data_IF_585845096353
#
_entry.id   IF_585845096353
#
_cell.length_a   1.000
_cell.length_b   1.000
_cell.length_c   1.000
_cell.angle_alpha   90.00
_cell.angle_beta   90.00
_cell.angle_gamma   90.00
#
_symmetry.space_group_name_H-M   'P 1'
#
loop_
_entity.id
_entity.type
_entity.pdbx_description
1 polymer ?
#
# COMPACT_ATOMS: atom_id res chain seq x y z
N UNK A 1 25.95 25.94 -21.02
CA UNK A 1 24.53 26.52 -22.31
C UNK A 1 24.54 28.46 -21.89
N UNK A 2 25.03 29.36 -22.91
CA UNK A 2 24.60 30.60 -23.02
C UNK A 2 22.99 31.07 -23.03
N UNK A 3 22.95 31.80 -22.00
CA UNK A 3 21.16 32.51 -21.79
C UNK A 3 20.79 32.77 -23.71
N UNK A 4 21.25 33.17 -24.61
CA UNK A 4 21.23 33.16 -26.05
C UNK A 4 20.68 32.12 -26.45
N UNK A 5 21.44 30.91 -26.50
CA UNK A 5 20.82 29.78 -26.68
C UNK A 5 19.88 28.81 -26.35
N UNK A 6 19.53 29.13 -24.81
CA UNK A 6 18.66 28.58 -24.15
C UNK A 6 16.98 29.31 -25.00
N UNK A 7 17.16 30.60 -25.06
CA UNK A 7 16.31 31.36 -26.04
C UNK A 7 15.82 31.84 -27.40
N UNK A 8 17.00 30.55 -27.72
CA UNK A 8 16.85 30.06 -29.49
C UNK A 8 15.71 29.12 -29.29
N UNK A 9 16.36 27.95 -28.11
CA UNK A 9 15.45 26.93 -28.11
C UNK A 9 14.16 27.36 -27.53
N UNK A 10 13.94 27.90 -26.75
CA UNK A 10 12.75 28.07 -26.35
C UNK A 10 11.56 28.37 -27.46
N UNK A 11 12.08 29.89 -28.07
CA UNK A 11 11.57 30.12 -29.71
C UNK A 11 11.14 29.44 -30.54
N UNK A 12 11.88 28.57 -30.51
CA UNK A 12 12.51 27.19 -31.92
C UNK A 12 10.71 26.07 -31.00
N UNK A 13 10.92 26.02 -30.30
CA UNK A 13 9.76 25.22 -29.60
C UNK A 13 8.35 25.62 -29.83
N UNK A 14 8.11 27.30 -28.94
CA UNK A 14 7.32 28.22 -29.16
C UNK A 14 6.26 28.10 -30.56
N UNK A 15 7.32 27.90 -31.31
CA UNK A 15 7.18 28.30 -33.42
C UNK A 15 6.52 26.84 -33.83
N UNK A 16 7.16 25.81 -32.97
CA UNK A 16 7.01 24.70 -33.59
C UNK A 16 5.38 24.28 -32.91
N UNK A 17 5.34 24.66 -31.69
CA UNK A 17 3.78 24.37 -31.38
C UNK A 17 3.05 24.95 -30.46
N UNK A 18 2.87 26.54 -30.86
CA UNK A 18 2.07 27.56 -30.73
C UNK A 18 0.84 27.91 -29.91
N UNK A 19 0.04 26.58 -29.66
CA UNK A 19 -0.88 26.03 -28.71
C UNK A 19 -0.77 25.08 -28.15
N UNK A 20 0.65 24.42 -28.32
CA UNK A 20 1.33 23.75 -27.09
C UNK A 20 1.34 22.01 -27.99
N UNK A 21 1.24 21.19 -26.90
CA UNK A 21 1.50 19.81 -27.25
C UNK A 21 -0.03 19.06 -27.32
N UNK A 22 -1.08 19.29 -28.88
CA UNK A 22 -2.62 18.91 -28.34
C UNK A 22 -2.46 18.04 -29.21
N UNK A 23 -3.30 16.77 -29.07
CA UNK A 23 -3.85 15.51 -29.72
C UNK A 23 -5.08 15.39 -29.17
N UNK A 24 -5.66 14.83 -30.11
CA UNK A 24 -7.22 14.23 -30.40
C UNK A 24 -7.30 12.75 -30.13
N UNK A 25 -8.44 12.58 -29.39
CA UNK A 25 -8.43 10.92 -29.21
C UNK A 25 -8.25 10.03 -30.42
N UNK A 26 -8.90 10.55 -31.58
CA UNK A 26 -8.39 10.50 -32.66
C UNK A 26 -6.88 10.00 -33.25
N UNK A 27 -6.23 11.43 -33.08
CA UNK A 27 -4.98 11.15 -33.51
C UNK A 27 -3.91 10.58 -32.34
N UNK A 28 -4.45 10.40 -30.88
CA UNK A 28 -3.55 9.49 -29.76
C UNK A 28 -4.04 7.61 -30.71
N UNK A 29 -5.26 7.45 -30.67
CA UNK A 29 -5.41 6.27 -31.02
C UNK A 29 -4.24 5.87 -32.53
N UNK A 30 -4.71 6.87 -33.28
CA UNK A 30 -4.02 6.38 -34.65
C UNK A 30 -2.27 6.58 -34.49
N UNK A 31 -1.55 7.21 -33.57
CA UNK A 31 -0.02 7.12 -33.25
C UNK A 31 0.27 5.51 -32.61
N UNK A 32 -0.86 5.05 -32.04
CA UNK A 32 -0.60 4.03 -31.23
C UNK A 32 -0.87 2.95 -32.15
N UNK A 33 -2.01 2.74 -33.17
CA UNK A 33 -1.77 1.82 -33.46
C UNK A 33 -0.63 1.29 -35.08
N UNK A 34 0.11 2.55 -35.40
CA UNK A 34 0.74 2.80 -36.36
C UNK A 34 2.08 2.25 -35.42
N UNK A 35 2.22 2.91 -33.84
CA UNK A 35 3.01 2.01 -32.90
C UNK A 35 3.32 0.45 -33.20
N UNK A 36 2.59 0.38 -32.77
CA UNK A 36 2.15 -1.24 -32.55
C UNK A 36 2.65 -2.04 -34.22
N UNK A 37 1.88 -1.23 -35.75
CA UNK A 37 2.60 -2.23 -36.23
C UNK A 37 4.07 -2.02 -36.60
N UNK A 38 5.23 -0.88 -36.05
CA UNK A 38 6.38 -0.51 -36.57
C UNK A 38 6.71 -1.90 -35.18
N UNK A 39 6.08 -1.74 -34.16
CA UNK A 39 7.25 -3.21 -33.25
C UNK A 39 6.74 -4.54 -33.88
N UNK A 40 6.02 -4.91 -34.43
CA UNK A 40 5.38 -5.83 -35.03
C UNK A 40 6.05 -6.09 -36.36
N UNK A 41 6.70 -4.95 -37.10
CA UNK A 41 7.16 -5.13 -38.45
C UNK A 41 8.78 -5.24 -38.34
N UNK A 42 9.70 -5.99 -38.22
CA UNK A 42 11.12 -6.53 -37.95
C UNK A 42 12.29 -5.96 -39.06
N UNK A 43 11.31 -5.67 -40.20
CA UNK A 43 12.51 -5.65 -41.38
C UNK A 43 11.98 -4.17 -41.79
N UNK A 44 11.16 -3.25 -41.57
CA UNK A 44 11.02 -1.72 -42.39
C UNK A 44 10.75 -0.55 -41.05
N UNK A 45 11.79 0.27 -41.58
CA UNK A 45 11.58 1.61 -40.45
C UNK A 45 10.89 2.27 -40.27
N UNK A 46 9.85 2.48 -41.83
CA UNK A 46 8.99 2.95 -42.74
C UNK A 46 7.67 2.89 -42.50
N UNK A 47 6.36 3.23 -42.55
CA UNK A 47 5.02 2.90 -42.69
C UNK A 47 4.25 3.67 -43.89
N UNK A 48 4.06 2.67 -44.72
CA UNK A 48 3.23 3.37 -46.08
C UNK A 48 1.93 3.79 -45.99
N UNK A 49 1.59 4.28 -46.78
CA UNK A 49 0.41 5.08 -46.87
C UNK A 49 -0.76 4.71 -46.51
N UNK A 50 -0.98 3.55 -47.30
CA UNK A 50 -2.10 2.80 -47.03
C UNK A 50 -2.28 1.65 -45.38
N UNK A 51 -0.80 2.42 -44.68
CA UNK A 51 -0.83 1.33 -43.22
C UNK A 51 -1.58 2.27 -42.50
N UNK A 52 -1.38 3.95 -42.98
CA UNK A 52 -1.80 5.07 -41.99
C UNK A 52 -2.81 5.07 -41.97
N UNK A 53 -3.57 5.05 -43.54
CA UNK A 53 -5.21 5.23 -43.56
C UNK A 53 -5.81 4.17 -43.17
N UNK A 54 -5.55 2.70 -43.03
CA UNK A 54 -6.34 2.12 -42.30
C UNK A 54 -6.09 2.00 -40.83
N UNK A 55 -4.86 2.68 -40.02
CA UNK A 55 -4.83 2.97 -38.92
C UNK A 55 -6.04 3.93 -38.65
N UNK A 56 -5.97 5.16 -39.30
CA UNK A 56 -7.60 6.28 -39.15
C UNK A 56 -8.74 5.26 -39.23
N UNK A 57 -8.76 4.94 -40.29
CA UNK A 57 -10.19 4.03 -40.14
C UNK A 57 -10.17 3.09 -38.91
N UNK A 58 -9.29 2.29 -38.80
CA UNK A 58 -9.43 1.64 -37.19
C UNK A 58 -9.91 2.46 -35.93
N UNK A 59 -9.14 3.59 -35.84
CA UNK A 59 -8.89 4.77 -34.81
C UNK A 59 -10.44 5.37 -34.70
N UNK A 60 -10.92 5.85 -36.07
CA UNK A 60 -12.35 5.73 -35.77
C UNK A 60 -13.87 4.83 -35.40
N UNK A 61 -13.49 3.27 -35.72
CA UNK A 61 -14.46 2.22 -35.60
C UNK A 61 -14.16 1.88 -33.99
N UNK A 62 -13.01 2.22 -33.03
CA UNK A 62 -12.90 2.17 -31.98
C UNK A 62 -13.60 3.07 -31.16
N UNK A 63 -13.15 4.33 -31.83
CA UNK A 63 -13.56 5.53 -30.88
C UNK A 63 -15.10 5.43 -30.59
N UNK A 64 -15.93 4.82 -32.09
CA UNK A 64 -17.44 4.55 -32.13
C UNK A 64 -18.13 4.36 -31.18
N UNK A 65 -17.34 3.26 -30.21
CA UNK A 65 -17.88 2.44 -29.16
C UNK A 65 -17.57 3.19 -27.45
N UNK A 66 -16.77 4.46 -27.64
CA UNK A 66 -16.63 5.39 -26.63
C UNK A 66 -17.20 6.90 -27.16
N UNK A 67 -17.88 6.96 -26.20
CA UNK A 67 -19.02 8.51 -26.31
C UNK A 67 -17.83 9.35 -26.71
N UNK A 68 -16.92 9.47 -27.46
CA UNK A 68 -16.12 10.77 -28.04
C UNK A 68 -16.25 11.66 -29.14
N UNK A 69 -15.89 12.71 -29.08
CA UNK A 69 -16.33 13.99 -29.96
C UNK A 69 -15.11 12.87 -31.59
N UNK A 70 -15.83 12.37 -32.64
CA UNK A 70 -14.91 11.80 -33.95
C UNK A 70 -14.50 13.21 -34.76
N UNK A 71 -13.32 13.21 -35.15
CA UNK A 71 -13.15 14.73 -35.75
C UNK A 71 -13.98 13.86 -37.45
N UNK A 72 -14.52 14.94 -38.22
CA UNK A 72 -15.46 14.66 -39.27
C UNK A 72 -14.77 14.07 -40.83
N UNK A 73 -13.59 14.29 -40.71
CA UNK A 73 -12.58 13.12 -41.82
C UNK A 73 -11.65 13.05 -41.43
N UNK A 74 -11.36 11.74 -41.64
CA UNK A 74 -9.55 10.95 -41.83
C UNK A 74 -8.77 11.62 -42.47
N UNK A 75 -8.84 12.57 -43.32
CA UNK A 75 -7.78 13.07 -44.12
C UNK A 75 -7.21 14.17 -42.88
N UNK A 76 -7.77 14.86 -42.31
CA UNK A 76 -7.02 15.65 -41.32
C UNK A 76 -6.78 15.19 -40.19
N UNK A 77 -6.68 14.02 -39.76
CA UNK A 77 -5.61 13.54 -38.86
C UNK A 77 -4.08 13.34 -39.20
N UNK A 78 -4.56 12.93 -40.55
CA UNK A 78 -3.04 12.40 -41.31
C UNK A 78 -2.32 13.88 -41.67
N UNK A 79 -3.07 14.90 -41.75
CA UNK A 79 -2.48 15.97 -42.27
C UNK A 79 -1.53 16.92 -41.06
N UNK A 80 -2.94 16.62 -39.70
CA UNK A 80 -2.40 17.08 -38.53
C UNK A 80 -1.31 16.67 -37.81
N UNK A 81 -1.26 15.36 -37.81
CA UNK A 81 -0.35 14.64 -37.04
C UNK A 81 1.12 15.03 -37.65
N UNK A 82 1.18 15.24 -39.38
CA UNK A 82 2.52 15.56 -40.44
C UNK A 82 2.89 16.80 -39.92
N UNK A 83 1.38 18.11 -39.69
CA UNK A 83 1.78 19.67 -39.48
C UNK A 83 2.32 19.72 -37.93
N UNK A 84 1.44 19.10 -37.07
CA UNK A 84 2.13 18.89 -35.39
C UNK A 84 3.90 18.05 -35.56
N UNK A 85 4.21 17.25 -36.14
CA UNK A 85 5.63 16.58 -36.03
C UNK A 85 5.36 15.59 -35.54
N UNK A 86 4.43 14.75 -35.73
CA UNK A 86 4.01 13.91 -34.84
C UNK A 86 4.57 12.21 -35.62
N UNK A 87 4.11 12.59 -37.25
CA UNK A 87 4.34 11.99 -38.53
C UNK A 87 5.65 12.54 -39.08
N UNK A 88 6.71 11.87 -39.53
CA UNK A 88 7.52 12.27 -40.63
C UNK A 88 7.15 12.05 -42.37
N UNK A 89 7.01 12.68 -42.64
CA UNK A 89 6.53 12.17 -44.39
C UNK A 89 8.51 12.11 -45.02
N UNK A 90 8.36 11.32 -46.15
CA UNK A 90 9.77 11.47 -46.30
C UNK A 90 9.40 11.11 -48.02
N UNK A 91 9.59 11.56 -49.31
CA UNK A 91 9.67 11.37 -50.64
C UNK A 91 10.14 10.71 -51.13
N UNK A 92 11.77 10.54 -50.83
CA UNK A 92 12.50 9.90 -51.46
C UNK A 92 12.64 8.59 -51.48
N UNK A 93 12.12 7.81 -50.95
CA UNK A 93 11.79 6.21 -51.25
C UNK A 93 10.59 6.22 -50.85
N UNK A 94 9.47 5.49 -51.95
CA UNK A 94 8.02 5.35 -51.80
C UNK A 94 7.00 5.87 -50.48
N UNK A 95 6.94 6.95 -50.49
CA UNK A 95 6.14 8.18 -50.02
C UNK A 95 6.11 7.26 -48.72
N UNK A 96 6.84 7.54 -47.66
CA UNK A 96 7.39 6.38 -46.64
C UNK A 96 6.39 7.73 -45.36
N UNK A 97 6.43 6.93 -44.68
CA UNK A 97 6.01 7.67 -43.15
C UNK A 97 6.47 7.27 -41.84
N UNK A 98 7.06 8.16 -41.09
CA UNK A 98 7.77 7.86 -39.73
C UNK A 98 7.11 8.45 -38.58
N UNK A 99 7.12 7.46 -37.68
CA UNK A 99 7.06 7.87 -36.65
C UNK A 99 7.85 8.80 -35.72
N UNK A 100 7.80 10.22 -35.28
CA UNK A 100 8.75 11.10 -34.87
C UNK A 100 9.11 10.81 -33.73
N UNK A 101 10.65 10.94 -32.47
CA UNK A 101 11.01 10.58 -31.77
C UNK A 101 9.91 11.39 -30.69
N UNK A 102 9.52 12.37 -30.74
CA UNK A 102 8.57 12.43 -29.85
C UNK A 102 7.35 12.14 -29.72
N UNK A 103 6.82 11.52 -30.97
CA UNK A 103 5.65 10.57 -31.04
C UNK A 103 6.05 9.23 -30.48
N UNK A 104 7.17 8.63 -30.36
CA UNK A 104 7.78 7.24 -29.62
C UNK A 104 8.06 7.56 -28.36
N UNK A 105 8.43 8.78 -27.50
CA UNK A 105 8.67 8.91 -26.32
C UNK A 105 7.30 9.41 -25.73
N UNK A 106 6.07 9.63 -26.62
CA UNK A 106 4.69 10.23 -25.54
C UNK A 106 4.31 8.49 -26.03
N UNK A 107 4.58 8.00 -26.70
CA UNK A 107 3.42 6.63 -27.08
C UNK A 107 4.25 5.33 -25.87
N UNK A 108 5.31 5.67 -25.90
CA UNK A 108 6.07 4.94 -24.85
C UNK A 108 5.91 4.63 -23.34
N UNK A 109 6.02 5.93 -22.93
CA UNK A 109 5.64 6.81 -21.82
C UNK A 109 4.22 6.56 -21.42
N UNK A 110 2.89 6.33 -22.58
CA UNK A 110 2.05 5.58 -22.43
C UNK A 110 1.34 4.48 -22.41
N UNK A 111 1.91 3.99 -23.30
CA UNK A 111 1.57 2.54 -23.79
C UNK A 111 2.17 1.61 -23.50
N UNK A 112 3.48 1.69 -23.63
CA UNK A 112 4.82 0.80 -23.41
C UNK A 112 5.49 0.71 -21.67
N UNK A 113 4.62 0.93 -21.14
CA UNK A 113 5.08 0.43 -19.48
C UNK A 113 5.79 -0.74 -19.30
N UNK A 114 5.73 -1.83 -20.12
CA UNK A 114 6.15 -3.10 -20.18
C UNK A 114 7.43 -3.88 -20.27
N UNK A 115 8.29 -2.95 -20.40
CA UNK A 115 9.67 -3.46 -20.60
C UNK A 115 11.14 -3.57 -19.61
N UNK A 116 10.95 -2.61 -18.86
CA UNK A 116 11.52 -2.06 -17.79
C UNK A 116 10.65 -2.38 -16.34
N UNK A 117 9.36 -3.59 -16.35
CA UNK A 117 8.52 -3.89 -15.70
C UNK A 117 9.34 -4.89 -14.57
N UNK A 118 10.18 -5.80 -15.35
CA UNK A 118 10.51 -7.20 -15.01
C UNK A 118 11.73 -7.06 -13.58
N UNK A 119 12.64 -5.61 -13.66
CA UNK A 119 13.84 -5.09 -12.87
C UNK A 119 13.32 -4.40 -11.82
N UNK A 120 13.07 -4.89 -10.40
CA UNK A 120 12.69 -4.50 -9.18
C UNK A 120 14.28 -3.22 -9.43
N UNK A 121 13.57 -2.19 -8.20
CA UNK A 121 14.73 -0.92 -8.15
C UNK A 121 16.22 -1.90 -7.29
N UNK A 122 16.33 -3.09 -6.74
CA UNK A 122 17.45 -3.46 -6.29
C UNK A 122 17.87 -4.16 -7.48
N UNK A 123 17.26 -4.71 -8.27
CA UNK A 123 18.26 -5.41 -9.10
C UNK A 123 19.01 -4.20 -9.77
N UNK A 124 18.47 -2.94 -10.85
CA UNK A 124 18.85 -1.87 -11.03
C UNK A 124 20.36 -1.46 -10.32
N UNK A 125 19.96 -1.12 -8.64
CA UNK A 125 20.98 -1.09 -7.57
C UNK A 125 22.08 -1.97 -7.72
N UNK A 126 22.13 -3.20 -7.96
CA UNK A 126 22.95 -4.49 -8.15
C UNK A 126 23.87 -4.49 -9.35
N UNK A 127 22.90 -4.33 -10.43
CA UNK A 127 23.82 -4.28 -11.65
C UNK A 127 25.08 -2.70 -11.56
N UNK A 128 24.20 -1.61 -11.03
CA UNK A 128 25.47 -0.38 -10.82
C UNK A 128 26.54 -1.04 -10.18
N UNK A 129 26.04 -1.74 -9.05
CA UNK A 129 27.32 -2.43 -7.61
C UNK A 129 28.59 -3.39 -8.45
N UNK A 130 27.50 -4.26 -8.94
CA UNK A 130 28.46 -5.36 -10.14
C UNK A 130 29.52 -4.13 -10.90
N UNK A 131 29.15 -3.47 -11.73
CA UNK A 131 29.15 -2.44 -12.82
C UNK A 131 30.79 -1.62 -12.22
N UNK A 132 30.70 -1.52 -10.46
CA UNK A 132 31.58 -0.49 -10.22
C UNK A 132 32.72 -1.59 -9.17
N UNK A 133 32.37 -2.65 -8.88
CA UNK A 133 33.05 -3.77 -9.15
C UNK A 133 34.14 -4.43 -9.39
N UNK A 134 33.51 -3.81 -11.09
CA UNK A 134 34.30 -4.30 -12.02
C UNK A 134 36.01 -3.27 -12.15
N UNK A 135 35.49 -1.65 -11.32
CA UNK A 135 36.50 -1.19 -11.14
C UNK A 135 37.50 -0.76 -9.97
N UNK A 136 37.37 -2.15 -9.53
CA UNK A 136 38.40 -2.04 -8.42
C UNK A 136 39.86 -2.51 -8.48
N UNK A 137 40.25 -2.49 -9.78
CA UNK A 137 41.41 -3.20 -10.14
C UNK A 137 41.99 -1.58 -11.58
N UNK A 138 40.91 -0.83 -12.10
CA UNK A 138 41.13 -0.62 -13.44
C UNK A 138 41.97 0.91 -13.44
N UNK A 139 42.29 0.71 -14.39
CA UNK A 139 43.47 2.32 -14.39
C UNK A 139 41.91 3.60 -14.10
N UNK A 140 42.86 4.89 -13.75
CA UNK A 140 42.11 6.21 -13.93
C UNK A 140 41.10 6.29 -14.59
N UNK A 141 41.83 6.60 -16.60
CA UNK A 141 41.14 6.81 -17.25
C UNK A 141 39.96 5.62 -17.73
N UNK A 142 40.10 4.39 -17.16
CA UNK A 142 38.85 3.91 -17.22
C UNK A 142 37.47 4.05 -16.08
N UNK A 143 38.07 4.23 -14.95
CA UNK A 143 36.99 4.85 -14.02
C UNK A 143 36.59 6.58 -14.32
N UNK A 144 37.50 7.69 -14.95
CA UNK A 144 36.98 8.60 -15.10
C UNK A 144 35.81 8.53 -16.02
N UNK A 145 36.13 7.73 -16.96
CA UNK A 145 35.26 7.37 -18.58
C UNK A 145 33.88 6.80 -17.96
N UNK A 146 33.86 5.58 -16.77
CA UNK A 146 32.62 4.80 -16.25
C UNK A 146 31.99 6.35 -15.67
N UNK A 147 32.35 7.22 -14.34
CA UNK A 147 31.44 7.97 -14.12
C UNK A 147 31.18 9.49 -14.88
N UNK A 148 31.86 9.41 -15.72
CA UNK A 148 31.36 10.15 -16.59
C UNK A 148 30.12 10.34 -18.04
N UNK A 149 29.68 8.95 -17.97
CA UNK A 149 28.85 8.11 -18.79
C UNK A 149 28.49 6.75 -18.16
N UNK A 150 29.07 5.58 -17.89
CA UNK A 150 27.95 4.54 -17.79
C UNK A 150 27.63 4.39 -16.76
N UNK A 151 28.12 5.00 -15.62
CA UNK A 151 26.63 5.66 -14.02
C UNK A 151 25.65 6.58 -14.53
N UNK A 152 26.10 7.10 -14.83
CA UNK A 152 25.17 8.20 -15.31
C UNK A 152 23.46 7.42 -16.03
N UNK A 153 23.98 6.45 -17.40
CA UNK A 153 23.19 5.85 -18.34
C UNK A 153 22.38 4.80 -17.60
N UNK A 154 23.02 3.88 -16.35
CA UNK A 154 22.11 3.29 -15.52
C UNK A 154 21.54 3.64 -14.64
N UNK A 155 21.93 4.85 -13.77
CA UNK A 155 21.34 6.22 -13.02
C UNK A 155 19.97 6.97 -13.60
N UNK A 156 20.16 6.84 -15.00
CA UNK A 156 18.83 7.72 -16.19
C UNK A 156 17.78 6.13 -15.79
N UNK A 157 18.13 4.81 -15.87
CA UNK A 157 16.94 4.08 -15.64
C UNK A 157 16.81 3.26 -14.64
N UNK A 158 17.34 4.03 -13.54
CA UNK A 158 16.76 3.75 -12.28
C UNK A 158 15.84 4.98 -12.32
N UNK A 159 16.05 5.90 -12.31
CA UNK A 159 15.94 6.72 -12.37
C UNK A 159 14.03 7.00 -13.08
N UNK A 160 14.13 6.50 -14.23
CA UNK A 160 13.15 6.23 -15.24
C UNK A 160 11.87 5.55 -14.50
N UNK A 161 12.64 3.87 -13.42
CA UNK A 161 12.09 3.08 -12.96
C UNK A 161 11.33 3.55 -11.76
N UNK A 162 12.08 4.28 -10.77
CA UNK A 162 11.26 5.41 -10.26
C UNK A 162 10.04 6.22 -10.14
N UNK A 163 10.16 6.82 -11.22
CA UNK A 163 9.16 7.83 -11.69
C UNK A 163 7.65 7.23 -12.03
N UNK A 164 7.98 5.70 -13.02
CA UNK A 164 6.83 4.69 -13.20
C UNK A 164 6.60 4.42 -11.86
N UNK A 165 7.40 3.93 -10.66
CA UNK A 165 6.92 3.95 -9.21
C UNK A 165 6.13 4.48 -8.48
N UNK A 166 6.06 5.92 -8.62
CA UNK A 166 5.53 7.06 -8.16
C UNK A 166 4.26 7.52 -9.11
N UNK A 167 4.30 7.13 -10.45
CA UNK A 167 2.87 6.81 -11.68
C UNK A 167 2.06 6.76 -10.73
N UNK A 168 2.30 4.87 -10.61
CA UNK A 168 1.81 3.51 -10.44
C UNK A 168 0.83 3.59 -9.29
N UNK A 169 1.92 4.10 -8.01
CA UNK A 169 1.59 4.64 -6.89
C UNK A 169 0.00 5.38 -6.96
N UNK A 170 0.78 6.76 -7.31
CA UNK A 170 -0.60 8.52 -7.43
C UNK A 170 -1.91 7.15 -8.46
N UNK A 171 -1.58 6.97 -9.15
CA UNK A 171 -3.08 5.84 -10.06
C UNK A 171 -3.46 5.20 -8.96
N UNK A 172 -2.76 4.54 -7.99
CA UNK A 172 -3.54 3.10 -7.17
C UNK A 172 -4.06 4.12 -6.48
N UNK A 173 -3.53 5.23 -5.81
CA UNK A 173 -4.03 5.72 -4.78
C UNK A 173 -5.98 6.75 -5.16
N UNK A 174 -5.98 7.38 -6.44
CA UNK A 174 -6.51 7.41 -7.40
C UNK A 174 -7.94 6.32 -7.35
N UNK A 175 -7.39 4.99 -7.51
CA UNK A 175 -8.27 3.74 -7.38
C UNK A 175 -8.61 3.67 -6.10
N UNK A 176 -7.72 3.85 -4.96
CA UNK A 176 -8.82 3.75 -3.91
C UNK A 176 -9.68 5.15 -3.21
N UNK A 177 -9.65 6.27 -3.86
CA UNK A 177 -9.87 7.25 -3.64
C UNK A 177 -11.33 7.38 -4.09
N UNK A 178 -11.41 6.82 -5.54
CA UNK A 178 -12.45 6.73 -6.14
C UNK A 178 -13.62 5.43 -5.84
N UNK A 179 -12.87 4.17 -5.59
CA UNK A 179 -13.48 3.43 -4.46
C UNK A 179 -14.21 3.58 -3.68
N UNK A 180 -13.85 4.66 -2.67
CA UNK A 180 -13.89 4.97 -1.43
C UNK A 180 -15.18 6.12 -1.27
N UNK A 181 -15.50 6.57 -2.60
CA UNK A 181 -16.30 7.78 -2.58
C UNK A 181 -17.73 6.94 -3.35
N UNK A 182 -17.49 6.34 -3.93
CA UNK A 182 -18.77 4.84 -4.76
C UNK A 182 -19.25 4.25 -3.52
N UNK A 183 -19.22 4.22 -2.50
CA UNK A 183 -19.52 3.00 -1.02
C UNK A 183 -20.28 2.12 -1.50
N UNK A 184 -20.20 1.51 -2.62
CA UNK A 184 -20.48 0.00 -3.26
C UNK A 184 -19.74 -1.38 -2.46
N UNK A 185 -20.42 -2.51 -2.46
CA UNK A 185 -19.85 -3.45 -2.00
C UNK A 185 -18.73 -4.13 -3.07
N UNK A 186 -18.60 -3.79 -4.35
CA UNK A 186 -17.62 -3.80 -5.50
C UNK A 186 -16.38 -2.88 -5.33
N UNK A 187 -16.41 -1.48 -4.95
CA UNK A 187 -15.58 -0.70 -4.14
C UNK A 187 -14.80 -1.43 -3.24
N UNK A 188 -15.24 -2.38 -2.52
CA UNK A 188 -14.11 -2.85 -1.53
C UNK A 188 -13.68 -3.56 -1.94
N UNK A 189 -13.74 -4.73 -3.23
CA UNK A 189 -12.52 -5.32 -3.26
C UNK A 189 -11.45 -4.61 -4.82
N UNK A 190 -12.16 -3.34 -5.22
CA UNK A 190 -11.09 -2.64 -6.32
C UNK A 190 -10.33 -1.94 -4.81
N UNK A 191 -10.85 -1.34 -3.89
CA UNK A 191 -10.19 -0.65 -2.92
C UNK A 191 -9.19 -1.72 -2.00
N UNK A 192 -8.98 -3.14 -2.05
CA UNK A 192 -8.16 -3.96 -1.40
C UNK A 192 -6.97 -4.23 -2.40
N UNK A 193 -7.54 -4.42 -4.20
CA UNK A 193 -6.26 -4.48 -4.94
C UNK A 193 -5.59 -3.45 -4.85
N UNK A 194 -6.29 -2.14 -5.02
CA UNK A 194 -5.34 -0.76 -4.76
C UNK A 194 -4.25 -1.03 -3.82
N UNK A 195 -4.62 -1.28 -2.48
CA UNK A 195 -3.94 -1.48 -1.29
C UNK A 195 -2.86 -2.69 -1.42
N UNK A 196 -3.47 -3.42 -2.14
CA UNK A 196 -1.85 -4.68 -2.13
C UNK A 196 -0.81 -4.32 -3.85
N UNK A 197 -1.56 -3.57 -4.37
CA UNK A 197 -0.50 -3.39 -5.47
C UNK A 197 0.68 -1.51 -4.85
N UNK A 198 -0.30 -1.30 -3.48
CA UNK A 198 0.57 -0.36 -2.87
C UNK A 198 1.83 -0.90 -2.16
N UNK A 199 1.14 -1.93 -1.39
CA UNK A 199 2.04 -2.80 -0.14
C UNK A 199 3.50 -3.44 -1.21
N UNK A 200 3.03 -4.03 -2.74
CA UNK A 200 4.20 -4.43 -3.32
C UNK A 200 5.05 -3.56 -3.84
N UNK A 201 4.57 -2.47 -4.16
CA UNK A 201 5.71 -0.99 -4.29
C UNK A 201 6.58 -0.39 -3.43
N UNK A 202 5.88 -0.56 -2.15
CA UNK A 202 6.24 0.00 -0.75
C UNK A 202 7.08 -1.30 0.00
N UNK A 203 7.12 -2.86 -0.63
CA UNK A 203 8.28 -3.38 -0.53
C UNK A 203 9.54 -3.38 -1.54
N UNK A 204 9.31 -3.15 -2.42
CA UNK A 204 10.40 -2.70 -3.62
C UNK A 204 11.01 -1.31 -2.92
N UNK A 205 10.56 -0.66 -2.53
CA UNK A 205 11.24 0.72 -1.97
C UNK A 205 11.98 0.17 -0.81
N UNK A 206 11.29 -0.68 0.13
CA UNK A 206 11.62 -0.62 1.22
C UNK A 206 13.53 -1.27 1.19
N UNK A 207 13.09 -2.93 0.49
CA UNK A 207 13.85 -3.66 -0.15
C UNK A 207 15.66 -2.72 -0.29
N UNK A 208 14.88 -1.68 -1.52
CA UNK A 208 16.39 -0.79 -1.73
C UNK A 208 16.74 -0.04 -0.88
N UNK A 209 15.37 0.73 0.26
CA UNK A 209 16.50 1.10 1.09
C UNK A 209 16.92 0.13 2.49
N UNK A 210 17.21 -0.97 2.68
CA UNK A 210 17.39 -1.30 3.25
C UNK A 210 19.25 -1.22 3.73
N UNK A 211 19.00 -2.04 5.04
CA UNK A 211 20.59 -1.79 5.32
C UNK A 211 21.68 -2.36 4.71
N UNK A 212 21.08 -4.06 4.18
CA UNK A 212 21.65 -4.53 3.01
C UNK A 212 21.64 -4.29 1.73
N UNK A 213 21.07 -3.49 1.25
CA UNK A 213 20.88 -3.03 -0.06
C UNK A 213 22.14 -2.56 -0.87
N UNK A 214 22.20 -3.09 -1.81
CA UNK A 214 23.56 -2.80 -2.82
C UNK A 214 23.68 -1.25 -3.08
N UNK A 215 22.65 0.03 -2.56
CA UNK A 215 22.87 1.24 -2.55
C UNK A 215 24.40 1.41 -1.18
N UNK A 216 23.89 0.88 -0.61
CA UNK A 216 24.98 1.01 0.81
C UNK A 216 26.36 0.49 0.41
N UNK A 217 26.23 -0.11 -0.20
CA UNK A 217 27.63 -0.94 -0.91
C UNK A 217 28.17 -0.35 -1.81
N UNK A 218 27.22 0.45 -3.03
CA UNK A 218 27.48 0.97 -3.38
C UNK A 218 28.47 2.46 -3.10
N UNK A 219 27.96 3.22 -1.98
CA UNK A 219 28.24 4.05 -1.35
C UNK A 219 29.74 3.98 -0.92
N UNK A 220 29.49 3.10 -0.09
CA UNK A 220 30.93 2.06 0.12
C UNK A 220 32.37 2.19 -0.49
N UNK A 221 31.99 1.53 -2.25
CA UNK A 221 32.32 1.74 -3.09
C UNK A 221 33.09 2.47 -3.65
N UNK A 222 32.43 3.47 -4.19
CA UNK A 222 32.87 5.37 -4.24
C UNK A 222 33.43 5.40 -3.62
N UNK A 223 33.05 5.45 -2.18
CA UNK A 223 34.31 6.43 -1.35
C UNK A 223 35.57 5.62 -1.41
N UNK A 224 35.58 4.23 -1.92
CA UNK A 224 36.88 3.51 -1.69
C UNK A 224 38.11 3.85 -2.97
N UNK A 225 36.82 3.86 -4.00
CA UNK A 225 37.79 4.48 -5.27
C UNK A 225 38.13 5.79 -5.29
N UNK A 226 37.45 7.34 -4.51
CA UNK A 226 37.49 8.31 -4.28
C UNK A 226 39.00 8.29 -4.09
N UNK A 227 38.74 7.31 -2.78
CA UNK A 227 40.70 7.42 -2.01
C UNK A 227 41.31 7.21 -2.66
N UNK A 228 41.26 6.11 -3.71
CA UNK A 228 42.74 5.54 -4.43
C UNK A 228 43.22 6.60 -5.26
N UNK A 229 42.30 7.38 -6.03
CA UNK A 229 42.65 8.56 -7.00
C UNK A 229 41.73 10.14 -5.87
N UNK A 230 42.64 9.81 -4.85
CA UNK A 230 42.44 11.30 -4.32
C UNK A 230 43.58 12.34 -4.47
N UNK A 231 44.38 12.35 -5.30
CA UNK A 231 45.15 13.11 -6.39
C UNK A 231 44.42 13.43 -7.89
N UNK A 232 43.57 12.93 -8.30
CA UNK A 232 42.90 13.10 -9.38
C UNK A 232 41.62 14.40 -9.09
N UNK A 233 41.93 15.35 -9.21
CA UNK A 233 40.39 16.78 -9.66
C UNK A 233 39.31 15.86 -9.90
N UNK A 234 39.87 15.31 -11.55
CA UNK A 234 38.49 15.36 -12.67
C UNK A 234 37.94 14.14 -11.94
N UNK A 235 38.59 12.93 -11.47
CA UNK A 235 37.93 11.88 -11.22
C UNK A 235 37.09 11.55 -9.61
N UNK A 236 37.65 12.55 -8.97
CA UNK A 236 37.04 13.12 -8.00
C UNK A 236 35.86 13.64 -7.68
N UNK A 237 35.65 14.92 -8.91
CA UNK A 237 34.62 15.70 -9.14
C UNK A 237 33.31 14.91 -9.82
N UNK A 238 33.64 13.81 -10.54
CA UNK A 238 33.14 13.06 -11.40
C UNK A 238 32.42 11.97 -10.40
N UNK A 239 32.97 11.37 -9.46
CA UNK A 239 32.76 10.30 -8.64
C UNK A 239 31.61 11.08 -7.69
N UNK A 240 32.21 12.51 -7.17
CA UNK A 240 31.18 13.45 -5.72
C UNK A 240 29.65 13.75 -6.43
N UNK A 241 29.94 14.37 -7.95
CA UNK A 241 28.69 14.38 -8.30
C UNK A 241 27.60 12.96 -8.80
N UNK A 242 28.29 11.95 -9.58
CA UNK A 242 27.89 10.50 -8.82
C UNK A 242 27.11 10.18 -7.57
N UNK A 243 27.98 10.26 -7.04
CA UNK A 243 27.58 10.29 -5.44
C UNK A 243 26.03 11.01 -4.76
N UNK A 244 26.22 12.42 -5.38
CA UNK A 244 25.48 13.42 -5.26
C UNK A 244 23.72 13.09 -5.92
N UNK A 245 24.13 12.58 -7.41
CA UNK A 245 23.04 11.85 -8.06
C UNK A 245 22.34 10.56 -6.92
N UNK A 246 22.81 9.66 -6.99
CA UNK A 246 22.81 8.71 -6.43
C UNK A 246 22.00 8.81 -4.78
N UNK A 247 22.40 9.57 -4.05
CA UNK A 247 21.75 10.37 -2.87
C UNK A 247 20.56 11.13 -3.01
N UNK A 248 20.38 12.28 -4.65
CA UNK A 248 19.02 12.64 -4.61
C UNK A 248 17.70 11.45 -4.77
N UNK A 249 18.17 10.54 -5.68
CA UNK A 249 17.79 8.95 -5.81
C UNK A 249 17.17 8.36 -4.50
N UNK A 250 17.57 8.49 -3.62
CA UNK A 250 17.21 7.95 -2.52
C UNK A 250 16.29 8.53 -1.51
N UNK A 251 16.69 9.75 -1.34
CA UNK A 251 15.89 11.06 -0.96
C UNK A 251 14.10 10.86 -1.90
N UNK A 252 14.91 10.48 -2.74
CA UNK A 252 13.26 10.52 -4.04
C UNK A 252 12.22 9.24 -3.21
N UNK A 253 12.73 8.24 -3.46
CA UNK A 253 12.53 7.04 -2.64
C UNK A 253 11.85 7.00 -1.02
N UNK A 254 13.14 7.40 -0.11
CA UNK A 254 12.45 7.69 1.29
C UNK A 254 10.77 8.90 1.41
N UNK A 255 11.18 10.22 0.74
CA UNK A 255 10.03 11.20 0.28
C UNK A 255 8.50 9.88 -0.56
N UNK A 256 9.00 8.90 -1.40
CA UNK A 256 7.61 8.30 -1.43
C UNK A 256 6.78 7.51 -1.12
N UNK A 257 7.97 6.58 0.11
CA UNK A 257 7.37 5.59 1.12
C UNK A 257 6.95 6.65 2.28
N UNK A 258 7.30 8.20 2.93
CA UNK A 258 6.70 8.78 3.52
C UNK A 258 5.13 9.52 2.98
N UNK A 259 5.17 9.73 1.93
CA UNK A 259 3.89 10.52 1.10
C UNK A 259 2.95 8.65 1.34
N UNK A 260 2.89 7.60 0.61
CA UNK A 260 2.49 6.39 0.84
C UNK A 260 1.73 6.39 2.19
N UNK A 261 2.94 6.49 2.95
CA UNK A 261 2.44 6.15 4.45
C UNK A 261 1.42 6.75 4.75
N UNK A 262 1.56 8.17 5.08
CA UNK A 262 0.83 9.19 5.51
C UNK A 262 -0.71 9.06 4.31
N UNK A 263 -0.79 8.76 3.62
CA UNK A 263 -1.86 8.48 2.37
C UNK A 263 -2.51 7.25 3.34
N UNK A 264 -1.79 6.01 3.43
CA UNK A 264 -2.97 4.48 4.15
C UNK A 264 -3.59 4.97 5.53
N UNK A 265 -2.45 5.69 6.41
CA UNK A 265 -2.85 6.28 7.39
C UNK A 265 -3.73 7.14 7.56
N UNK A 266 -4.06 8.25 6.54
CA UNK A 266 -5.40 8.78 6.71
C UNK A 266 -6.25 8.24 6.25
N UNK A 267 -6.62 7.25 5.12
CA UNK A 267 -7.59 6.88 4.44
C UNK A 267 -8.18 5.50 5.30
N UNK A 268 -7.14 4.61 6.23
CA UNK A 268 -7.83 4.02 6.56
C UNK A 268 -8.70 3.80 8.29
N UNK A 269 -8.12 4.86 8.69
CA UNK A 269 -9.12 5.49 9.81
C UNK A 269 -10.24 6.32 9.27
N UNK A 270 -10.32 6.90 7.99
CA UNK A 270 -11.35 7.07 7.46
C UNK A 270 -12.87 5.93 7.14
N UNK A 271 -12.30 5.04 6.54
CA UNK A 271 -12.55 3.62 5.82
C UNK A 271 -13.20 2.78 7.27
N UNK A 272 -12.37 2.79 8.19
CA UNK A 272 -13.14 2.10 9.06
C UNK A 272 -13.98 2.67 9.89
N UNK A 273 -13.71 4.24 10.20
CA UNK A 273 -14.65 4.80 10.39
C UNK A 273 -16.42 4.62 9.35
N UNK A 274 -16.34 4.92 8.10
CA UNK A 274 -17.11 4.91 7.04
C UNK A 274 -17.74 3.12 7.23
N UNK A 275 -17.29 2.48 7.08
CA UNK A 275 -17.72 0.95 7.33
C UNK A 275 -18.60 0.69 8.47
N UNK A 276 -18.22 0.78 9.51
CA UNK A 276 -18.46 1.32 10.64
C UNK A 276 -20.07 1.74 10.82
N UNK A 277 -20.70 2.92 10.15
CA UNK A 277 -21.26 3.81 10.07
C UNK A 277 -22.11 3.18 9.18
N UNK A 278 -22.19 2.46 8.01
CA UNK A 278 -22.77 2.01 7.07
C UNK A 278 -23.41 1.01 7.33
N UNK A 279 -22.83 -0.10 8.08
CA UNK A 279 -23.21 -1.54 8.88
C UNK A 279 -23.81 -0.97 9.81
N UNK A 280 -24.09 0.33 10.72
CA UNK A 280 -24.91 0.77 11.72
C UNK A 280 -26.16 0.85 10.85
N UNK A 281 -25.67 1.86 9.80
CA UNK A 281 -27.06 2.09 9.42
C UNK A 281 -27.82 0.86 8.70
N UNK A 282 -27.15 -0.41 8.05
CA UNK A 282 -27.87 -1.47 7.43
C UNK A 282 -28.26 -1.83 8.54
N UNK A 283 -27.85 -2.47 10.06
CA UNK A 283 -28.78 -2.63 10.85
C UNK A 283 -29.86 -2.15 11.73
N UNK A 284 -29.58 -0.65 11.33
CA UNK A 284 -30.95 -0.08 11.80
C UNK A 284 -32.18 0.23 10.72
N UNK A 285 -31.90 -0.11 9.41
CA UNK A 285 -32.68 -0.55 8.25
C UNK A 285 -33.13 -1.54 8.61
N UNK A 286 -32.33 -2.82 8.68
CA UNK A 286 -32.95 -4.00 9.03
C UNK A 286 -34.05 -4.03 10.48
N UNK A 287 -33.38 -3.35 11.29
CA UNK A 287 -33.87 -3.65 12.53
C UNK A 287 -35.61 -2.95 12.34
N UNK A 288 -35.53 -1.80 11.77
CA UNK A 288 -36.67 -0.64 11.27
C UNK A 288 -37.79 -1.42 10.22
N UNK A 289 -37.20 -2.57 9.44
CA UNK A 289 -38.22 -3.34 8.72
C UNK A 289 -38.45 -4.79 9.26
N UNK A 290 -37.96 -4.71 10.62
CA UNK A 290 -38.17 -5.56 11.85
C UNK A 290 -39.15 -5.40 12.36
N UNK A 291 -39.40 -4.56 12.82
CA UNK A 291 -40.41 -3.56 13.38
C UNK A 291 -41.30 -3.46 12.92
N UNK A 292 -41.41 -3.42 11.45
CA UNK A 292 -42.62 -2.55 10.59
C UNK A 292 -43.56 -3.93 10.52
N UNK A 293 -42.52 -4.86 10.01
CA UNK A 293 -42.92 -6.55 10.10
C UNK A 293 -43.73 -6.97 11.09
N UNK A 294 -43.51 -6.99 12.17
CA UNK A 294 -43.67 -7.18 13.84
C UNK A 294 -44.98 -6.34 14.07
N UNK A 295 -44.97 -5.48 13.45
CA UNK A 295 -46.03 -4.25 13.98
C UNK A 295 -47.49 -4.58 13.24
N UNK A 296 -46.67 -5.34 11.77
CA UNK A 296 -48.33 -5.74 10.47
C UNK A 296 -48.56 -6.65 10.93
N UNK A 297 -47.28 -7.80 11.21
CA UNK A 297 -47.59 -9.28 11.70
C UNK A 297 -47.56 -9.68 13.40
N UNK A 298 -48.22 -9.59 14.33
CA UNK A 298 -47.59 -10.06 15.85
C UNK A 298 -46.81 -10.88 15.99
N UNK A 299 -46.03 -11.12 16.11
CA UNK A 299 -45.21 -12.27 16.34
C UNK A 299 -45.47 -12.66 17.98
N UNK A 300 -46.55 -13.48 18.42
CA UNK A 300 -46.04 -13.91 19.80
C UNK A 300 -45.20 -15.01 20.29
N UNK A 301 -44.40 -14.71 21.21
CA UNK A 301 -43.57 -15.77 21.91
C UNK A 301 -44.40 -16.82 22.14
N UNK A 302 -44.33 -17.95 22.16
CA UNK A 302 -44.84 -19.30 22.74
C UNK A 302 -44.48 -19.54 24.25
N UNK A 303 -45.16 -18.66 25.42
CA UNK A 303 -44.58 -18.72 26.88
C UNK A 303 -45.14 -20.41 27.03
N UNK A 304 -43.66 -21.45 27.47
CA UNK A 304 -44.43 -22.64 27.91
C UNK A 304 -45.13 -22.11 29.03
N UNK A 305 -46.52 -22.68 28.94
CA UNK A 305 -47.68 -23.16 29.84
C UNK A 305 -47.28 -23.78 30.94
N UNK A 306 -46.78 -23.55 31.96
CA UNK A 306 -46.35 -24.68 33.41
C UNK A 306 -47.80 -25.44 33.69
N UNK A 307 -47.81 -26.65 33.52
CA UNK A 307 -49.14 -27.02 33.91
C UNK A 307 -49.18 -27.01 35.73
N UNK A 308 -49.96 -26.29 36.11
CA UNK A 308 -49.80 -26.87 37.46
C UNK A 308 -50.30 -28.05 38.41
N UNK A 309 -49.01 -28.25 39.24
CA UNK A 309 -49.36 -29.12 39.52
C UNK A 309 -50.70 -29.70 40.75
N UNK A 310 -51.56 -30.45 40.09
CA UNK A 310 -52.54 -30.47 41.33
C UNK A 310 -52.25 -30.38 42.73
N UNK A 311 -53.09 -29.82 43.14
CA UNK A 311 -52.81 -29.77 44.26
C UNK A 311 -52.70 -31.45 45.79
N UNK A 312 -51.84 -31.78 46.16
CA UNK A 312 -51.49 -33.22 46.63
C UNK A 312 -51.70 -32.89 47.87
N UNK A 313 -53.27 -33.00 48.16
CA UNK A 313 -53.39 -33.02 49.75
C UNK A 313 -53.09 -34.41 50.32
N UNK A 314 -52.00 -33.94 51.04
CA UNK A 314 -51.21 -35.35 51.90
C UNK A 314 -51.67 -34.89 53.39
N UNK A 315 -52.27 -36.08 53.97
CA UNK A 315 -53.08 -36.02 55.40
C UNK A 315 -51.89 -36.46 56.32
N UNK A 316 -51.17 -35.43 57.46
CA UNK A 316 -49.98 -35.63 57.85
C UNK A 316 -50.00 -36.16 59.18
N UNK A 317 -51.04 -36.68 59.87
CA UNK A 317 -51.25 -37.05 61.12
C UNK A 317 -50.65 -38.44 61.58
N UNK A 318 -51.03 -39.35 60.00
CA UNK A 318 -51.00 -40.50 60.03
C UNK A 318 -49.94 -41.42 60.17
N UNK A 319 -48.54 -41.06 60.23
CA UNK A 319 -47.31 -41.39 60.23
C UNK A 319 -46.43 -41.03 61.13
N UNK A 320 -45.16 -42.06 61.53
CA UNK A 320 -44.55 -41.49 62.21
C UNK A 320 -42.88 -40.98 61.93
N UNK A 321 -42.80 -40.76 60.84
CA UNK A 321 -41.49 -40.25 60.48
C UNK A 321 -41.95 -38.40 59.84
N UNK A 322 -41.59 -37.71 60.51
CA UNK A 322 -41.51 -36.30 59.77
C UNK A 322 -40.49 -36.07 58.69
N UNK A 323 -41.61 -35.17 57.79
CA UNK A 323 -40.25 -34.99 56.74
C UNK A 323 -39.28 -34.00 57.41
N UNK A 324 -37.97 -34.54 57.07
CA UNK A 324 -36.95 -32.94 57.02
C UNK A 324 -37.20 -32.27 55.86
N UNK A 325 -36.70 -30.77 56.06
CA UNK A 325 -37.16 -29.60 55.33
C UNK A 325 -36.36 -29.87 54.27
N UNK A 326 -36.23 -30.56 52.84
CA UNK A 326 -35.25 -30.01 51.96
C UNK A 326 -35.51 -28.70 51.64
N UNK A 327 -34.54 -27.69 51.86
CA UNK A 327 -34.66 -26.47 50.66
C UNK A 327 -34.73 -26.66 49.51
N UNK A 328 -35.43 -26.71 48.35
CA UNK A 328 -35.14 -26.84 46.99
C UNK A 328 -35.19 -25.54 46.61
N UNK A 329 -34.83 -24.05 47.15
CA UNK A 329 -34.63 -23.24 46.18
C UNK A 329 -33.58 -23.63 44.63
N UNK A 330 -34.81 -24.11 43.68
CA UNK A 330 -34.28 -23.95 42.30
C UNK A 330 -33.99 -22.06 42.02
N UNK A 331 -33.05 -22.11 42.35
CA UNK A 331 -32.24 -20.79 41.81
C UNK A 331 -32.24 -21.14 40.56
N UNK A 332 -32.29 -20.17 39.33
CA UNK A 332 -31.77 -20.70 37.77
C UNK A 332 -31.10 -20.08 37.48
N UNK A 333 -30.00 -21.29 37.60
CA UNK A 333 -28.41 -20.96 37.44
C UNK A 333 -28.02 -20.56 36.42
N UNK A 334 -28.05 -19.21 35.73
CA UNK A 334 -28.17 -18.62 34.25
C UNK A 334 -27.54 -17.06 34.41
N UNK A 335 -27.52 -16.54 36.10
CA UNK A 335 -26.51 -15.65 36.30
C UNK A 335 -25.43 -16.05 36.98
N UNK A 336 -25.43 -17.11 37.87
CA UNK A 336 -23.97 -17.66 38.26
C UNK A 336 -22.84 -17.71 37.65
N UNK A 337 -23.14 -18.47 36.34
CA UNK A 337 -21.60 -18.41 35.16
C UNK A 337 -21.24 -17.16 35.08
N UNK A 338 -21.64 -15.72 34.96
CA UNK A 338 -21.14 -14.44 34.51
C UNK A 338 -20.73 -13.78 35.77
N UNK A 339 -21.20 -14.46 37.25
CA UNK A 339 -20.81 -14.26 38.32
C UNK A 339 -19.83 -14.68 38.92
N UNK A 340 -19.54 -15.94 38.43
CA UNK A 340 -18.03 -16.89 38.77
C UNK A 340 -17.09 -16.50 38.10
N UNK A 341 -17.34 -16.67 36.78
CA UNK A 341 -16.24 -15.47 35.79
C UNK A 341 -15.89 -14.03 36.49
N UNK A 342 -16.74 -13.65 36.84
CA UNK A 342 -16.14 -12.21 37.50
C UNK A 342 -15.66 -12.06 38.61
N UNK A 343 -16.08 -12.94 39.65
CA UNK A 343 -15.42 -13.18 40.81
C UNK A 343 -13.76 -13.88 40.85
N UNK A 344 -13.39 -14.53 39.69
CA UNK A 344 -12.10 -15.18 39.27
C UNK A 344 -11.36 -14.06 38.71
N UNK A 345 -12.34 -13.12 38.00
CA UNK A 345 -11.28 -11.92 37.56
C UNK A 345 -10.92 -10.95 38.64
N UNK A 346 -11.61 -11.20 39.23
CA UNK A 346 -11.47 -9.78 40.21
C UNK A 346 -10.17 -10.29 41.44
N UNK A 347 -10.38 -11.14 41.74
CA UNK A 347 -8.79 -12.40 42.42
C UNK A 347 -7.59 -12.43 41.68
N UNK A 348 -7.49 -12.31 40.27
CA UNK A 348 -6.82 -12.04 39.77
C UNK A 348 -6.13 -10.65 39.38
N UNK A 349 -6.99 -9.70 39.54
CA UNK A 349 -6.89 -8.56 39.56
C UNK A 349 -6.48 -7.86 40.96
N UNK A 350 -6.78 -8.20 42.13
CA UNK A 350 -6.16 -8.02 43.60
C UNK A 350 -5.11 -8.81 43.78
N UNK A 351 -4.88 -10.03 43.05
CA UNK A 351 -3.46 -10.65 43.20
C UNK A 351 -2.31 -9.69 42.40
N UNK A 352 -2.62 -9.36 41.01
CA UNK A 352 -1.73 -8.30 40.79
C UNK A 352 -1.22 -7.15 41.19
N UNK A 353 -2.48 -6.69 41.69
CA UNK A 353 -2.33 -4.91 42.40
C UNK A 353 -1.48 -5.48 43.81
N UNK A 354 -1.82 -6.13 44.40
CA UNK A 354 -0.98 -6.82 45.28
C UNK A 354 0.42 -7.06 45.27
N UNK A 355 1.09 -8.22 44.31
CA UNK A 355 1.94 -7.95 43.91
C UNK A 355 3.19 -6.96 43.37
N UNK A 356 2.12 -6.01 42.58
CA UNK A 356 2.31 -4.84 42.44
C UNK A 356 2.84 -3.82 43.61
N UNK A 357 2.02 -3.76 44.89
CA UNK A 357 2.01 -3.32 46.13
C UNK A 357 4.16 -3.73 46.23
N UNK A 358 4.13 -5.06 46.20
CA UNK A 358 5.55 -5.75 46.98
C UNK A 358 6.60 -5.16 45.96
N UNK A 359 6.62 -5.09 44.62
CA UNK A 359 7.79 -5.20 43.43
C UNK A 359 7.44 -4.51 42.94
N UNK A 360 6.57 -3.22 42.95
CA UNK A 360 6.85 -2.08 42.05
C UNK A 360 6.62 -2.37 40.24
N UNK A 361 6.66 -3.82 39.86
CA UNK A 361 7.31 -3.98 38.58
C UNK A 361 6.32 -5.54 38.22
N UNK A 362 5.49 -5.77 36.93
CA UNK A 362 5.30 -7.62 36.90
C UNK A 362 5.12 -7.24 35.84
N UNK A 363 5.83 -8.75 35.19
CA UNK A 363 5.33 -9.06 33.99
C UNK A 363 3.93 -9.60 33.87
N UNK A 364 3.38 -9.13 33.02
CA UNK A 364 1.96 -8.95 32.73
C UNK A 364 1.69 -10.97 32.27
N UNK A 365 2.29 -11.31 31.37
CA UNK A 365 1.83 -12.45 31.18
C UNK A 365 2.13 -13.57 32.01
N UNK A 366 3.33 -13.42 32.44
CA UNK A 366 4.07 -14.30 33.90
C UNK A 366 2.94 -14.38 34.97
N UNK A 367 2.37 -13.37 35.35
CA UNK A 367 1.17 -13.10 36.48
C UNK A 367 0.15 -13.86 36.11
N UNK A 368 -0.63 -13.55 34.80
CA UNK A 368 -1.62 -14.29 34.30
C UNK A 368 -1.76 -15.16 34.41
N UNK A 369 -0.60 -15.65 33.83
CA UNK A 369 -0.55 -17.81 33.37
C UNK A 369 -0.57 -18.55 34.78
N UNK A 370 -0.65 -18.04 35.80
CA UNK A 370 -0.63 -18.51 36.97
C UNK A 370 -2.23 -19.26 37.29
N UNK A 371 -3.23 -18.46 36.64
CA UNK A 371 -4.15 -18.96 36.99
C UNK A 371 -5.14 -19.66 35.63
N UNK A 372 -6.03 -20.47 36.14
CA UNK A 372 -6.30 -21.97 35.84
C UNK A 372 -7.58 -21.33 34.45
N UNK A 373 -8.28 -20.68 34.95
CA UNK A 373 -9.17 -20.04 33.86
C UNK A 373 -8.40 -18.94 32.32
N UNK A 374 -7.06 -18.38 32.86
CA UNK A 374 -6.52 -17.81 31.91
C UNK A 374 -5.75 -18.62 31.14
N UNK A 375 -5.30 -19.75 31.51
CA UNK A 375 -4.45 -20.97 31.05
C UNK A 375 -5.34 -21.71 29.77
N UNK A 376 -6.74 -21.55 30.18
CA UNK A 376 -7.75 -22.15 29.66
C UNK A 376 -7.92 -21.62 27.86
N UNK A 377 -8.14 -19.96 28.25
CA UNK A 377 -8.20 -19.54 26.80
C UNK A 377 -7.12 -17.64 27.17
N UNK A 378 -6.49 -18.17 27.04
CA UNK A 378 -5.28 -16.81 27.13
C UNK A 378 -5.78 -15.41 25.96
N UNK A 379 -6.37 -15.64 25.05
CA UNK A 379 -6.87 -14.75 24.29
C UNK A 379 -7.69 -13.52 24.68
N UNK A 380 -8.85 -15.03 24.89
CA UNK A 380 -10.03 -13.78 25.72
C UNK A 380 -9.96 -13.09 26.71
N UNK A 381 -9.10 -13.52 27.74
CA UNK A 381 -8.76 -13.02 29.04
C UNK A 381 -7.91 -12.15 28.94
N UNK A 382 -6.80 -12.45 28.10
CA UNK A 382 -5.41 -11.14 27.88
C UNK A 382 -5.88 -9.96 27.98
N UNK A 383 -6.65 -9.32 26.95
CA UNK A 383 -7.34 -8.12 26.39
C UNK A 383 -8.41 -7.65 27.89
N UNK A 384 -9.07 -8.47 28.13
CA UNK A 384 -10.06 -8.19 29.59
C UNK A 384 -9.73 -7.32 30.74
N UNK A 385 -8.60 -8.69 31.12
CA UNK A 385 -7.88 -8.10 32.87
C UNK A 385 -7.05 -7.08 31.84
N UNK A 386 -6.53 -6.85 31.38
CA UNK A 386 -5.63 -5.20 30.74
C UNK A 386 -6.55 -4.25 30.37
N UNK A 387 -7.88 -4.07 30.16
CA UNK A 387 -8.23 -3.39 30.14
C UNK A 387 -8.74 -2.90 31.72
N UNK A 388 -9.27 -3.42 32.31
CA UNK A 388 -9.50 -3.47 33.85
C UNK A 388 -7.79 -3.12 34.67
N UNK A 389 -7.34 -3.49 34.06
CA UNK A 389 -5.79 -3.02 35.22
C UNK A 389 -5.35 -1.62 34.39
N UNK A 390 -5.76 -1.25 33.21
CA UNK A 390 -5.32 -0.12 32.39
C UNK A 390 -5.89 0.95 33.23
N UNK A 391 -6.95 0.90 34.03
CA UNK A 391 -8.15 2.29 34.56
C UNK A 391 -6.76 1.90 35.66
N UNK A 392 -6.33 1.29 36.12
CA UNK A 392 -5.62 1.28 37.56
C UNK A 392 -3.96 1.45 37.90
N UNK A 393 -3.04 0.90 37.06
CA UNK A 393 -2.15 0.81 36.93
C UNK A 393 -1.39 1.43 35.46
N UNK A 394 -0.41 1.84 34.99
CA UNK A 394 0.65 1.87 33.81
C UNK A 394 1.30 0.62 33.48
N UNK A 395 0.73 1.03 32.24
CA UNK A 395 1.02 -0.28 30.92
C UNK A 395 1.92 0.07 30.23
N UNK A 396 3.01 -0.76 30.02
CA UNK A 396 4.87 -0.48 29.06
C UNK A 396 4.28 -1.81 28.29
N UNK A 397 4.03 -1.50 27.37
CA UNK A 397 4.46 -2.55 25.91
C UNK A 397 5.87 -2.73 25.67
N UNK A 398 6.20 -3.63 25.54
CA UNK A 398 7.78 -4.04 25.11
C UNK A 398 7.78 -4.20 24.04
N UNK A 399 8.99 -3.92 22.87
CA UNK A 399 9.06 -4.34 21.66
C UNK A 399 9.13 -5.50 20.94
N UNK A 400 8.58 -6.39 22.35
CA UNK A 400 8.77 -8.16 22.15
C UNK A 400 7.27 -8.96 21.79
N UNK A 401 7.19 -9.79 20.89
CA UNK A 401 5.57 -10.59 20.80
C UNK A 401 5.72 -11.89 21.68
N UNK A 402 4.78 -12.03 22.52
CA UNK A 402 4.85 -13.68 22.24
C UNK A 402 4.02 -14.61 21.92
N UNK A 403 4.40 -15.60 21.06
CA UNK A 403 3.82 -16.55 20.68
C UNK A 403 3.29 -17.54 21.64
N UNK A 404 1.42 -17.22 21.18
CA UNK A 404 0.73 -18.57 21.97
C UNK A 404 -0.40 -19.17 21.24
N UNK A 405 -0.52 -20.75 20.76
CA UNK A 405 -0.70 -21.15 19.98
C UNK A 405 -0.97 -20.27 18.36
N UNK A 406 -1.85 -19.91 17.83
CA UNK A 406 -1.99 -19.34 16.85
C UNK A 406 -1.82 -17.43 16.99
N UNK A 407 -1.89 -17.47 17.92
CA UNK A 407 -1.91 -16.02 18.47
C UNK A 407 -0.27 -14.96 18.82
N UNK A 408 -0.65 -13.87 18.57
CA UNK A 408 0.84 -13.15 19.09
C UNK A 408 0.21 -12.03 19.74
N UNK A 409 0.90 -12.48 20.92
CA UNK A 409 0.53 -11.27 21.81
C UNK A 409 1.81 -10.69 22.34
N UNK A 410 1.05 -9.03 22.92
CA UNK A 410 2.63 -8.20 23.34
C UNK A 410 2.81 -8.74 24.73
N UNK A 411 4.47 -8.88 24.52
CA UNK A 411 5.00 -8.33 26.40
C UNK A 411 4.72 -7.28 26.27
N UNK A 412 3.73 -7.11 27.97
CA UNK A 412 2.98 -6.58 28.80
C UNK A 412 4.03 -6.45 29.73
N UNK A 413 4.32 -5.20 30.34
CA UNK A 413 4.92 -5.20 32.06
C UNK A 413 4.59 -4.06 32.56
N UNK A 414 3.40 -4.05 33.88
CA UNK A 414 2.71 -3.45 34.68
C UNK A 414 3.52 -2.45 35.36
N UNK A 415 3.17 -1.28 35.94
CA UNK A 415 3.97 -0.62 37.22
C UNK A 415 3.42 0.12 37.94
N UNK A 416 3.09 0.33 39.41
CA UNK A 416 2.77 1.79 39.89
C UNK A 416 2.89 2.95 40.08
N UNK A 417 4.28 3.57 40.14
CA UNK A 417 4.83 4.55 40.03
C UNK A 417 4.92 4.98 38.30
N UNK A 418 5.05 6.14 37.95
CA UNK A 418 5.30 6.30 36.66
C UNK A 418 6.74 6.14 36.66
N UNK A 419 7.59 5.49 35.81
CA UNK A 419 8.77 5.16 35.36
C UNK A 419 9.47 6.12 35.02
N UNK A 420 10.13 6.87 35.69
CA UNK A 420 11.23 7.84 35.11
C UNK A 420 11.94 7.42 34.34
N UNK A 421 11.91 7.03 32.86
CA UNK A 421 12.93 6.69 32.11
C UNK A 421 13.15 4.94 32.50
N UNK A 422 12.63 4.46 31.77
CA UNK A 422 12.75 3.35 31.28
C UNK A 422 13.61 3.21 29.74
N UNK A 423 14.85 4.01 29.16
CA UNK A 423 15.23 4.85 28.16
C UNK A 423 14.60 3.87 27.28
N UNK A 424 14.53 4.98 25.73
CA UNK A 424 15.53 5.10 24.94
C UNK A 424 16.99 5.17 24.57
N UNK A 425 17.57 4.35 25.01
CA UNK A 425 19.06 4.09 24.74
C UNK A 425 18.61 3.36 22.92
N UNK A 426 18.20 4.29 22.44
CA UNK A 426 19.30 4.13 20.39
C UNK A 426 20.54 4.77 20.58
N UNK A 427 21.07 4.14 20.39
CA UNK A 427 22.26 4.17 20.08
C UNK A 427 22.76 2.85 19.09
#
# INVERSE_FOLDING_TARGET
MQEHEILAKIKYLLTKFPEGITLTHAEILTLYLLYLHKEEAEENDFIDKDVVDIAIQRSFSYLSNFDCQLPWRTDTIMENLIKKGFLLYSSTEKNAYYISEISSSILRGLFNRDTETTSDVESNLNTILLSIKSLENADESDVDSFFRHTFFDLILKLDIKIKQLKEDIVDSKWEIKSAIRSGSEESFSYFLQGLEKIRERLKEISTSLSKYSSYNQILYMMNTIEKRFENSSEVTDNIHKASRKLFSIKNELENTLTDVTEFINRHVSLLTSQISISALDKILEFQKKLLNEFAANPVYLRKPKRLKVADFKYNWKTQERKPVFIETENKILREEVDTLEKEELKKIIEYIMKELEEKNYIDYIQAIMQFDLVKQNLPKYYNKILYELSEICNVFVKNSEFKYENCYLSEISLSKQKVEYAGNKYN
#
